data_IF_837490910719
#
_entry.id   IF_837490910719
#
_cell.length_a   1.000
_cell.length_b   1.000
_cell.length_c   1.000
_cell.angle_alpha   90.00
_cell.angle_beta   90.00
_cell.angle_gamma   90.00
#
_symmetry.space_group_name_H-M   'P 1'
#
loop_
_entity.id
_entity.type
_entity.pdbx_description
1 polymer ?
#
# COMPACT_ATOMS: atom_id res chain seq x y z
N UNK A 1 -0.23 17.21 -18.35
CA UNK A 1 0.05 17.60 -17.60
C UNK A 1 0.73 16.47 -16.81
N UNK A 2 1.88 16.24 -15.76
CA UNK A 2 2.17 15.06 -15.09
C UNK A 2 1.89 15.37 -13.70
N UNK A 3 0.54 15.15 -13.58
CA UNK A 3 0.42 15.57 -11.47
C UNK A 3 1.87 15.08 -10.88
N UNK A 4 2.20 16.50 -10.00
CA UNK A 4 3.57 15.93 -9.33
C UNK A 4 3.51 15.77 -8.15
N UNK A 5 2.67 15.26 -7.86
CA UNK A 5 2.36 14.66 -5.67
C UNK A 5 2.60 13.52 -5.53
N UNK A 6 3.45 12.06 -6.33
CA UNK A 6 3.74 11.04 -6.23
C UNK A 6 4.91 10.90 -5.35
N UNK A 7 4.85 10.50 -4.35
CA UNK A 7 6.67 10.19 -3.94
C UNK A 7 7.17 9.31 -4.67
N UNK A 8 8.62 9.78 -5.02
CA UNK A 8 9.34 9.49 -6.13
C UNK A 8 10.49 8.28 -5.46
N UNK A 9 10.11 8.17 -4.27
CA UNK A 9 10.79 7.20 -2.88
C UNK A 9 9.60 5.89 -2.87
N UNK A 10 10.18 5.17 -2.58
CA UNK A 10 9.29 3.77 -2.22
C UNK A 10 9.35 4.15 -0.40
N UNK A 11 8.21 3.97 -0.29
CA UNK A 11 7.11 4.33 1.01
C UNK A 11 6.88 2.71 1.69
N UNK A 12 7.23 2.82 3.00
CA UNK A 12 7.13 1.59 4.21
C UNK A 12 5.93 1.63 4.15
N UNK A 13 5.41 0.35 4.77
CA UNK A 13 3.94 0.01 4.92
C UNK A 13 3.19 1.39 6.22
N UNK A 14 4.38 1.51 7.45
CA UNK A 14 4.17 2.52 8.49
C UNK A 14 4.43 3.88 8.22
N UNK A 15 4.94 4.29 6.53
CA UNK A 15 4.85 5.47 6.47
C UNK A 15 3.58 5.65 5.63
N UNK A 16 3.10 4.70 5.32
CA UNK A 16 2.26 4.67 3.89
C UNK A 16 0.65 4.91 5.40
N UNK A 17 0.75 4.04 5.97
CA UNK A 17 -0.16 3.64 7.09
C UNK A 17 -0.16 5.03 7.12
N UNK A 18 0.86 5.97 7.99
CA UNK A 18 0.66 7.33 8.54
C UNK A 18 0.03 8.10 7.40
N UNK A 19 0.46 8.28 6.30
CA UNK A 19 -0.10 9.02 5.43
C UNK A 19 -1.61 8.84 4.90
N UNK A 20 -2.07 7.84 4.82
CA UNK A 20 -3.50 6.91 4.75
C UNK A 20 -4.35 7.91 5.89
N UNK A 21 -3.75 7.69 7.03
CA UNK A 21 -4.57 8.26 8.33
C UNK A 21 -4.68 9.92 8.72
N UNK A 22 -3.54 10.44 8.17
CA UNK A 22 -3.22 11.89 7.95
C UNK A 22 -4.36 12.32 6.92
N UNK A 23 -4.88 11.66 5.75
CA UNK A 23 -5.17 12.42 4.45
C UNK A 23 -6.70 11.22 4.56
N UNK A 24 -7.31 10.68 5.65
CA UNK A 24 -8.30 9.64 6.33
C UNK A 24 -9.94 10.29 5.46
N UNK A 25 -10.60 9.56 4.50
CA UNK A 25 -11.17 9.27 4.18
C UNK A 25 -11.18 8.96 2.68
N UNK A 26 -9.44 9.43 2.06
CA UNK A 26 -9.11 9.42 0.74
C UNK A 26 -8.68 8.31 0.56
N UNK A 27 -8.98 7.80 -1.06
CA UNK A 27 -8.79 6.80 -1.51
C UNK A 27 -7.20 6.69 -1.82
N UNK A 28 -6.50 5.99 -2.14
CA UNK A 28 -4.93 5.90 -2.47
C UNK A 28 -5.28 4.82 -3.50
N UNK A 29 -4.07 4.67 -4.31
CA UNK A 29 -3.81 3.63 -4.98
C UNK A 29 -2.41 3.83 -5.26
N UNK A 30 -1.72 2.30 -4.71
CA UNK A 30 -0.59 1.87 -4.13
C UNK A 30 0.40 0.87 -5.13
N UNK A 31 1.28 0.84 -5.58
CA UNK A 31 2.22 -0.76 -6.06
C UNK A 31 2.82 -1.47 -4.73
N UNK A 32 2.03 -2.54 -4.69
CA UNK A 32 2.98 -2.77 -3.40
C UNK A 32 4.22 -4.01 -3.85
N UNK A 33 5.24 -3.93 -3.71
CA UNK A 33 6.44 -4.91 -4.52
C UNK A 33 6.93 -5.38 -2.94
N UNK A 34 7.54 -6.69 -3.22
CA UNK A 34 7.93 -7.51 -2.13
C UNK A 34 9.62 -6.89 -1.99
N UNK A 35 9.78 -6.35 -0.79
CA UNK A 35 11.21 -6.02 -0.03
C UNK A 35 11.89 -7.55 -0.95
N UNK A 36 12.76 -7.86 -1.00
CA UNK A 36 13.94 -8.94 -0.95
C UNK A 36 14.78 -8.60 -0.03
N UNK A 37 14.48 -8.85 1.53
CA UNK A 37 15.51 -9.07 2.47
C UNK A 37 16.63 -9.45 2.01
N UNK A 38 17.85 -8.78 1.76
CA UNK A 38 19.49 -9.40 1.70
C UNK A 38 19.88 -9.87 3.18
N UNK A 39 19.42 -11.04 3.72
CA UNK A 39 19.97 -11.79 4.30
C UNK A 39 21.48 -11.95 3.72
N UNK A 40 22.66 -11.35 4.32
CA UNK A 40 24.31 -11.82 4.16
C UNK A 40 24.02 -12.50 5.16
N UNK A 41 24.30 -14.11 4.97
CA UNK A 41 25.69 -14.72 5.55
C UNK A 41 26.27 -15.55 5.17
N UNK A 42 27.31 -15.88 5.19
CA UNK A 42 28.22 -16.55 4.42
C UNK A 42 28.11 -18.28 3.57
N UNK A 43 28.38 -18.50 2.41
CA UNK A 43 28.87 -19.38 1.25
C UNK A 43 28.02 -20.15 1.35
N UNK A 44 27.51 -19.91 0.15
CA UNK A 44 27.15 -21.32 -0.47
C UNK A 44 25.29 -21.08 -0.69
N UNK A 45 24.79 -21.01 -2.08
CA UNK A 45 23.50 -21.01 -2.42
C UNK A 45 22.43 -19.70 -2.47
N UNK A 46 23.13 -18.90 -3.22
CA UNK A 46 21.86 -17.45 -3.19
C UNK A 46 21.09 -18.03 -4.04
N UNK A 47 19.77 -18.79 -3.88
CA UNK A 47 18.21 -19.25 -4.47
C UNK A 47 17.83 -17.64 -5.23
N UNK A 48 18.06 -17.93 -6.47
CA UNK A 48 18.00 -16.24 -6.91
C UNK A 48 16.10 -16.08 -6.63
N UNK A 49 16.12 -15.46 -5.69
CA UNK A 49 14.97 -14.76 -5.62
C UNK A 49 15.05 -13.80 -6.27
N UNK A 50 13.80 -13.30 -7.04
CA UNK A 50 13.43 -12.71 -8.34
C UNK A 50 13.69 -11.14 -7.72
N UNK A 51 14.63 -10.75 -8.17
CA UNK A 51 14.79 -8.98 -7.43
C UNK A 51 12.86 -8.22 -7.16
N UNK A 52 13.08 -7.94 -6.62
CA UNK A 52 11.75 -6.69 -6.35
C UNK A 52 10.44 -7.50 -7.43
N UNK A 53 10.06 -8.38 -7.19
CA UNK A 53 9.09 -9.15 -7.05
C UNK A 53 7.54 -7.91 -7.16
N UNK A 54 6.87 -7.23 -8.07
CA UNK A 54 5.75 -6.71 -8.12
C UNK A 54 4.82 -7.87 -7.81
N UNK A 55 3.66 -7.37 -6.77
CA UNK A 55 2.50 -7.77 -6.38
C UNK A 55 1.31 -7.54 -6.54
N UNK A 56 1.56 -6.41 -6.97
CA UNK A 56 -0.39 -5.74 -7.86
C UNK A 56 -0.64 -4.22 -7.63
N UNK A 57 -1.16 -3.57 -7.59
CA UNK A 57 -1.62 -2.37 -7.40
C UNK A 57 -2.77 -2.83 -5.89
N UNK A 58 -2.87 -2.13 -4.98
CA UNK A 58 -3.84 -2.04 -4.07
C UNK A 58 -4.82 -0.76 -4.03
N UNK A 59 -5.94 -0.81 -3.90
CA UNK A 59 -6.86 0.63 -3.00
C UNK A 59 -6.65 0.37 -1.72
N UNK A 60 -6.27 1.83 -1.24
CA UNK A 60 -5.83 1.95 -0.01
C UNK A 60 -6.82 3.22 1.12
N UNK A 61 -7.66 2.94 1.46
CA UNK A 61 -8.15 4.03 2.20
C UNK A 61 -8.31 4.03 4.28
N UNK A 62 -7.71 4.85 4.54
CA UNK A 62 -8.21 5.05 5.88
C UNK A 62 -9.38 5.29 6.41
N UNK A 63 -9.91 4.40 7.15
CA UNK A 63 -11.66 4.30 7.64
C UNK A 63 -11.37 4.88 9.37
N UNK A 64 -10.82 5.91 10.07
CA UNK A 64 -10.84 5.80 11.64
C UNK A 64 -9.45 4.97 11.97
N UNK A 65 -9.81 3.85 12.84
CA UNK A 65 -8.40 3.76 12.98
C UNK A 65 -8.22 2.05 12.24
N UNK A 66 -9.41 2.03 11.27
CA UNK A 66 -9.14 0.70 9.95
C UNK A 66 -8.69 1.51 8.77
N UNK A 67 -8.29 0.62 8.14
CA UNK A 67 -7.66 0.87 6.46
C UNK A 67 -8.27 -0.71 5.84
N UNK A 68 -9.32 -0.09 5.10
CA UNK A 68 -9.87 -1.00 3.81
C UNK A 68 -8.55 -0.92 2.73
N UNK A 69 -8.23 -2.38 2.58
CA UNK A 69 -7.47 -2.71 1.43
C UNK A 69 -7.64 -3.56 0.63
N UNK A 70 -8.29 -2.69 -0.46
CA UNK A 70 -8.47 -3.31 -1.98
C UNK A 70 -7.80 -3.95 -2.88
N UNK A 71 -7.18 -5.17 -3.08
CA UNK A 71 -6.08 -5.78 -3.70
C UNK A 71 -6.55 -6.48 -5.01
N UNK A 72 -5.30 -6.66 -5.49
CA UNK A 72 -5.33 -6.79 -6.96
C UNK A 72 -6.86 -7.94 -7.59
N UNK A 73 -7.14 -8.76 -7.49
CA UNK A 73 -8.08 -9.63 -7.12
C UNK A 73 -10.07 -9.08 -6.81
N UNK A 74 -9.51 -7.19 -6.40
CA UNK A 74 -10.94 -6.84 -6.39
C UNK A 74 -11.41 -6.98 -4.81
N UNK A 75 -10.92 -7.65 -4.05
CA UNK A 75 -11.53 -8.30 -2.60
C UNK A 75 -10.80 -7.04 -1.83
N UNK A 76 -11.87 -6.62 -1.04
CA UNK A 76 -11.49 -5.61 0.15
C UNK A 76 -11.56 -6.68 1.14
N UNK A 77 -10.35 -5.89 1.85
CA UNK A 77 -10.79 -6.95 3.35
C UNK A 77 -10.43 -5.50 4.29
N UNK A 78 -10.77 -5.47 4.99
CA UNK A 78 -10.65 -4.65 6.56
C UNK A 78 -9.36 -5.41 7.65
N UNK A 79 -8.24 -3.98 7.51
CA UNK A 79 -7.15 -4.26 8.06
C UNK A 79 -7.17 -3.52 9.62
N UNK A 80 -6.66 -4.01 10.52
CA UNK A 80 -6.43 -3.39 11.56
C UNK A 80 -4.94 -2.76 11.45
N UNK A 81 -4.19 -1.55 12.11
CA UNK A 81 -2.90 -1.57 12.06
C UNK A 81 -1.75 -2.26 12.29
N UNK A 82 -2.37 -3.58 13.15
CA UNK A 82 -1.49 -4.59 13.67
C UNK A 82 -1.52 -5.47 12.03
N UNK A 83 -2.68 -5.74 11.58
CA UNK A 83 -2.64 -6.95 10.73
C UNK A 83 -1.75 -6.20 9.22
N UNK A 84 -2.21 -4.62 8.89
CA UNK A 84 -1.69 -4.24 8.35
C UNK A 84 -0.09 -4.37 7.95
N UNK A 85 0.56 -4.44 9.38
CA UNK A 85 2.00 -4.08 9.24
C UNK A 85 2.19 -5.50 9.21
N UNK A 86 1.38 -6.46 9.63
CA UNK A 86 1.92 -7.61 9.18
C UNK A 86 2.20 -8.54 8.03
N UNK A 87 0.79 -7.97 7.15
CA UNK A 87 0.46 -8.52 6.03
C UNK A 87 1.65 -7.58 4.86
N UNK A 88 2.02 -6.56 5.41
CA UNK A 88 2.28 -5.50 4.38
C UNK A 88 4.21 -5.10 5.10
N UNK A 89 4.51 -5.90 6.15
CA UNK A 89 5.62 -5.38 6.48
C UNK A 89 6.86 -6.38 5.73
N UNK A 90 6.74 -7.15 4.64
CA UNK A 90 7.80 -7.59 4.21
C UNK A 90 7.72 -6.38 2.87
N UNK A 91 7.16 -5.29 2.87
CA UNK A 91 6.42 -4.77 1.04
C UNK A 91 6.87 -3.56 1.19
N UNK A 92 7.30 -2.97 0.44
CA UNK A 92 7.25 -1.39 -0.17
C UNK A 92 6.37 -1.20 -1.24
N UNK A 93 5.68 0.42 -0.94
CA UNK A 93 4.90 0.86 -1.90
C UNK A 93 5.36 1.85 -3.13
N UNK A 94 4.92 2.04 -4.21
CA UNK A 94 5.78 2.86 -5.02
C UNK A 94 4.65 3.37 -5.68
N UNK A 95 4.11 4.69 -6.56
CA UNK A 95 3.75 4.83 -7.20
C UNK A 95 2.39 4.87 -6.80
N UNK A 96 2.27 5.79 -4.77
CA UNK A 96 1.28 6.52 -4.13
C UNK A 96 0.63 7.66 -5.18
N UNK A 97 -0.73 7.27 -5.54
CA UNK A 97 -1.32 8.60 -5.92
C UNK A 97 -2.71 8.33 -5.46
N UNK A 98 -3.31 9.83 -4.62
CA UNK A 98 -4.32 9.54 -4.77
C UNK A 98 -5.76 9.50 -5.56
N UNK A 99 -6.25 9.10 -5.36
CA UNK A 99 -7.63 8.68 -7.18
C UNK A 99 -8.32 9.13 -7.36
N UNK A 100 -8.45 10.60 -6.39
CA UNK A 100 -9.51 11.44 -6.69
C UNK A 100 -10.69 11.00 -5.97
N UNK A 101 -11.34 9.67 -6.17
CA UNK A 101 -12.28 9.32 -5.31
C UNK A 101 -11.98 9.99 -3.89
N UNK A 102 -12.68 10.43 -3.59
CA UNK A 102 -13.38 11.25 -2.41
C UNK A 102 -14.66 10.14 -2.23
N UNK A 103 -14.27 8.88 -0.93
CA UNK A 103 -15.44 8.06 -0.71
C UNK A 103 -16.26 8.46 0.32
N UNK A 104 -16.96 9.89 -0.27
CA UNK A 104 -18.42 10.43 0.14
C UNK A 104 -19.14 10.77 -1.24
N UNK A 105 -20.67 10.56 -1.16
CA UNK A 105 -21.79 10.65 -0.34
C UNK A 105 -22.45 9.23 -0.10
N UNK A 106 -23.06 9.26 0.64
CA UNK A 106 -24.44 8.22 0.69
C UNK A 106 -25.44 8.78 -0.39
N UNK A 107 -26.97 8.21 -0.33
CA UNK A 107 -27.13 8.80 -1.72
C UNK A 107 -27.63 9.92 -1.63
N UNK A 108 -27.55 10.91 -2.49
CA UNK A 108 -27.96 12.46 -2.61
C UNK A 108 -29.31 12.44 -3.57
N UNK A 109 -30.34 11.74 -3.03
CA UNK A 109 -31.84 11.75 -3.76
C UNK A 109 -32.40 11.35 -2.28
N UNK A 110 -32.68 12.08 -1.64
CA UNK A 110 -34.39 12.12 -0.47
C UNK A 110 -35.07 13.09 -1.14
#
# INVERSE_FOLDING_TARGET
MPTPDAPAAPLSPADLLALLRRHGGREYRAAAHLAVRERATKRGAAKTAAPDAFKGQYLLTARGERVRAVGPSGRASELSEAEFLDIFGRYHFVDVQITGVLTDLGPLFG
#
